data_IF_279215070006
#
_entry.id   IF_279215070006
#
_cell.length_a   1.000
_cell.length_b   1.000
_cell.length_c   1.000
_cell.angle_alpha   90.00
_cell.angle_beta   90.00
_cell.angle_gamma   90.00
#
_symmetry.space_group_name_H-M   'P 1'
#
loop_
_entity.id
_entity.type
_entity.pdbx_description
1 polymer ?
#
# COMPACT_ATOMS: atom_id res chain seq x y z
N UNK A 1 22.74 16.37 10.64
CA UNK A 1 22.58 16.78 8.82
C UNK A 1 21.75 15.20 8.53
N UNK A 2 20.28 16.02 8.77
CA UNK A 2 19.46 14.36 8.68
C UNK A 2 19.00 14.52 7.13
N UNK A 3 19.38 14.39 6.34
CA UNK A 3 18.56 14.28 4.59
C UNK A 3 17.10 13.89 4.86
N UNK A 4 16.44 14.20 4.46
CA UNK A 4 14.79 14.40 4.14
C UNK A 4 14.90 13.58 3.22
N UNK A 5 15.04 12.14 2.75
CA UNK A 5 14.43 11.79 1.56
C UNK A 5 13.18 11.63 1.53
N UNK A 6 12.33 12.79 0.52
CA UNK A 6 11.02 12.95 0.30
C UNK A 6 10.84 11.03 -0.30
N UNK A 7 10.35 9.91 0.22
CA UNK A 7 9.66 9.29 -1.16
C UNK A 7 8.84 9.94 -2.56
N UNK A 8 9.54 9.13 -3.58
CA UNK A 8 8.99 9.75 -4.76
C UNK A 8 7.92 8.79 -5.26
N UNK A 9 6.60 8.82 -4.60
CA UNK A 9 5.85 8.09 -5.41
C UNK A 9 5.55 8.49 -6.39
N UNK A 10 5.41 7.31 -7.86
CA UNK A 10 5.42 7.13 -8.92
C UNK A 10 3.40 7.86 -9.00
N UNK A 11 3.58 8.82 -9.01
CA UNK A 11 1.78 9.50 -9.48
C UNK A 11 1.54 8.76 -10.27
N UNK A 12 0.52 7.66 -10.58
CA UNK A 12 0.01 7.07 -11.05
C UNK A 12 -1.71 5.83 -10.25
N UNK A 13 -1.20 5.99 -9.23
CA UNK A 13 -2.17 5.00 -8.20
C UNK A 13 -2.55 5.95 -6.93
N UNK A 14 -3.12 7.34 -7.36
CA UNK A 14 -3.71 7.59 -6.23
C UNK A 14 -4.93 7.47 -6.10
N UNK A 15 -5.15 6.26 -5.30
CA UNK A 15 -6.75 5.62 -4.80
C UNK A 15 -7.25 6.91 -4.38
N UNK A 16 -8.64 7.48 -5.08
CA UNK A 16 -9.07 8.91 -4.46
C UNK A 16 -10.49 8.27 -3.21
N UNK A 17 -10.23 8.35 -1.93
CA UNK A 17 -11.63 8.49 -0.99
C UNK A 17 -12.31 9.67 -1.42
N UNK A 18 -13.19 10.15 -2.03
CA UNK A 18 -14.21 11.45 -2.23
C UNK A 18 -13.49 12.38 -2.05
N UNK A 19 -12.67 12.86 -2.24
CA UNK A 19 -11.76 14.46 -2.25
C UNK A 19 -10.82 14.44 -1.43
N UNK A 20 -10.73 13.36 -0.06
CA UNK A 20 -9.35 12.87 0.46
C UNK A 20 -8.31 12.33 0.24
N UNK A 21 -7.13 13.10 0.92
CA UNK A 21 -6.35 12.14 0.54
C UNK A 21 -6.32 10.51 1.32
N UNK A 22 -5.59 9.43 0.53
CA UNK A 22 -6.09 7.75 0.43
C UNK A 22 -4.66 7.45 1.28
N UNK A 23 -3.98 7.13 2.72
CA UNK A 23 -3.36 6.72 3.25
C UNK A 23 -3.78 4.47 2.73
N UNK A 24 -2.25 4.37 2.45
CA UNK A 24 -2.33 2.75 2.07
C UNK A 24 -1.26 2.13 2.79
N UNK A 25 -1.70 1.01 3.75
CA UNK A 25 -0.29 0.62 3.86
C UNK A 25 -0.06 -0.99 2.86
N UNK A 26 1.61 -0.90 2.51
CA UNK A 26 1.39 -1.80 1.70
C UNK A 26 2.15 -3.24 2.81
N UNK A 27 1.88 -3.88 2.83
CA UNK A 27 1.78 -5.55 4.08
C UNK A 27 2.52 -7.14 3.24
N UNK A 28 3.34 -7.07 3.21
CA UNK A 28 3.76 -8.32 3.04
C UNK A 28 3.57 -9.27 3.53
N UNK A 29 2.92 -10.59 3.04
CA UNK A 29 2.82 -11.78 4.20
C UNK A 29 3.53 -12.71 3.62
N UNK A 30 3.66 -13.67 4.20
CA UNK A 30 4.10 -15.06 3.91
C UNK A 30 3.20 -16.21 4.81
N UNK A 31 3.00 -17.05 3.65
CA UNK A 31 2.38 -18.47 4.30
C UNK A 31 2.23 -19.71 3.46
N UNK A 32 2.19 -20.89 3.75
CA UNK A 32 2.15 -21.84 3.03
C UNK A 32 2.95 -22.06 1.86
N UNK A 33 4.22 -20.89 2.12
CA UNK A 33 5.48 -21.03 0.85
C UNK A 33 4.95 -20.16 -0.02
N UNK A 34 3.45 -19.11 0.03
CA UNK A 34 3.58 -18.02 -0.91
C UNK A 34 3.83 -16.73 -0.07
N UNK A 35 4.05 -15.66 -1.01
CA UNK A 35 4.03 -14.16 -0.96
C UNK A 35 2.82 -13.77 -0.83
N UNK A 36 2.21 -12.63 -0.13
CA UNK A 36 1.01 -12.22 -0.62
C UNK A 36 1.42 -10.23 -0.24
N UNK A 37 0.99 -9.67 -1.59
CA UNK A 37 1.13 -8.29 -1.65
C UNK A 37 -0.02 -7.95 -1.16
N UNK A 38 -0.59 -6.75 0.46
CA UNK A 38 -2.04 -6.33 0.66
C UNK A 38 -1.60 -5.31 0.55
N UNK A 39 -2.54 -4.16 -0.06
CA UNK A 39 -2.38 -2.92 -0.35
C UNK A 39 -4.22 -2.79 0.29
N UNK A 40 -3.75 -1.71 1.88
CA UNK A 40 -4.56 -1.75 2.55
C UNK A 40 -5.20 -0.17 3.21
N UNK A 41 -6.36 0.24 3.22
CA UNK A 41 -7.19 1.39 3.20
C UNK A 41 -6.36 1.59 5.05
N UNK A 42 -5.79 2.64 5.08
CA UNK A 42 -5.09 3.17 6.48
C UNK A 42 -6.24 3.42 7.36
N UNK A 43 -7.14 3.93 6.67
CA UNK A 43 -7.93 4.53 7.64
C UNK A 43 -9.37 3.44 8.10
N UNK A 44 -9.89 2.33 7.47
CA UNK A 44 -10.46 1.50 7.38
C UNK A 44 -10.38 0.25 7.57
N UNK A 45 -9.35 -0.52 6.98
CA UNK A 45 -8.52 -1.46 6.88
C UNK A 45 -8.99 -2.28 5.93
N UNK A 46 -9.92 -1.73 5.03
CA UNK A 46 -10.31 -2.25 3.77
C UNK A 46 -9.49 -2.91 2.92
N UNK A 47 -9.18 -3.66 2.17
CA UNK A 47 -8.37 -4.58 1.51
C UNK A 47 -8.36 -3.99 0.40
N UNK A 48 -7.78 -3.11 -0.50
CA UNK A 48 -7.83 -2.72 -1.92
C UNK A 48 -7.66 -3.73 -2.86
N UNK A 49 -6.74 -4.24 -2.57
CA UNK A 49 -5.61 -5.49 -3.51
C UNK A 49 -4.60 -6.48 -2.89
N UNK A 50 -4.97 -7.36 -3.47
CA UNK A 50 -4.33 -8.52 -3.10
C UNK A 50 -3.45 -9.26 -4.34
N UNK A 51 -2.23 -9.50 -4.25
CA UNK A 51 -1.09 -10.41 -5.26
C UNK A 51 -0.73 -11.17 -4.68
N UNK A 52 -0.44 -12.08 -5.43
CA UNK A 52 0.28 -13.51 -5.05
C UNK A 52 1.03 -13.63 -5.67
N UNK A 53 2.28 -14.32 -5.35
CA UNK A 53 3.61 -14.19 -6.06
C UNK A 53 3.95 -15.79 -5.24
N UNK A 54 4.43 -16.90 -6.40
CA UNK A 54 5.12 -18.39 -5.98
C UNK A 54 6.15 -17.77 -6.03
#
# INVERSE_FOLDING_TARGET
NFTKVRPKYKDDHSYKNNGSSLYIYDVEARANGLEYDLKIDAVSGKILKVEIDD
#
